data_IF_574841858207
#
_entry.id   IF_574841858207
#
_cell.length_a   1.000
_cell.length_b   1.000
_cell.length_c   1.000
_cell.angle_alpha   90.00
_cell.angle_beta   90.00
_cell.angle_gamma   90.00
#
_symmetry.space_group_name_H-M   'P 1'
#
loop_
_entity.id
_entity.type
_entity.pdbx_description
1 polymer ?
#
# COMPACT_ATOMS: atom_id res chain seq x y z
N UNK A 1 -15.23 -7.06 6.82
CA UNK A 1 -13.94 -6.83 7.20
C UNK A 1 -12.82 -6.73 6.03
N UNK A 2 -12.34 -5.51 6.33
CA UNK A 2 -11.25 -4.76 5.71
C UNK A 2 -9.71 -5.52 5.78
N UNK A 3 -9.11 -5.75 5.17
CA UNK A 3 -7.74 -6.86 4.97
C UNK A 3 -6.78 -5.90 3.72
N UNK A 4 -6.10 -5.66 4.20
CA UNK A 4 -4.87 -4.57 3.06
C UNK A 4 -3.39 -5.26 3.12
N UNK A 5 -3.12 -5.36 1.62
CA UNK A 5 -1.79 -6.15 1.84
C UNK A 5 -0.68 -5.59 0.78
N UNK A 6 0.64 -5.78 0.97
CA UNK A 6 1.56 -4.74 -0.12
C UNK A 6 1.70 -5.36 -1.18
N UNK A 7 2.01 -5.18 -2.56
CA UNK A 7 2.21 -6.09 -3.28
C UNK A 7 3.82 -7.02 -2.88
N UNK A 8 4.10 -8.34 -3.84
CA UNK A 8 5.17 -8.68 -3.82
C UNK A 8 6.22 -8.39 -4.16
N UNK A 9 7.50 -8.73 -3.89
CA UNK A 9 8.98 -8.11 -4.23
C UNK A 9 9.09 -8.02 -5.91
N UNK A 10 9.63 -6.62 -5.80
CA UNK A 10 10.01 -6.30 -7.04
C UNK A 10 11.58 -6.10 -6.81
N UNK A 11 12.39 -5.90 -8.16
CA UNK A 11 13.54 -5.93 -8.17
C UNK A 11 14.24 -4.43 -7.57
N UNK A 12 13.29 -3.85 -7.87
CA UNK A 12 13.19 -2.48 -7.14
C UNK A 12 13.48 -2.31 -5.64
N UNK A 13 12.42 -3.20 -4.87
CA UNK A 13 12.64 -3.80 -3.76
C UNK A 13 13.97 -3.97 -3.23
N UNK A 14 14.38 -5.06 -3.93
CA UNK A 14 15.49 -5.79 -3.61
C UNK A 14 16.66 -4.93 -3.76
N UNK A 15 17.13 -3.93 -4.81
CA UNK A 15 17.44 -3.20 -4.94
C UNK A 15 17.92 -1.50 -3.72
N UNK A 16 16.99 -1.62 -2.55
CA UNK A 16 16.31 -0.98 -2.03
C UNK A 16 16.00 0.67 -2.24
N UNK A 17 15.03 0.50 -3.46
CA UNK A 17 14.85 1.86 -4.47
C UNK A 17 13.34 1.98 -3.98
N UNK A 18 12.95 3.50 -3.76
CA UNK A 18 11.56 4.05 -3.88
C UNK A 18 11.16 3.22 -5.27
N UNK A 19 9.94 3.12 -5.51
CA UNK A 19 8.66 2.88 -6.92
C UNK A 19 8.34 4.34 -7.27
N UNK A 20 7.41 4.61 -6.39
CA UNK A 20 6.73 5.35 -6.65
C UNK A 20 5.17 4.85 -7.38
N UNK A 21 5.23 5.62 -8.04
CA UNK A 21 4.50 5.46 -9.52
C UNK A 21 5.31 4.84 -10.34
N UNK A 22 6.56 4.69 -10.32
CA UNK A 22 6.94 3.79 -11.57
C UNK A 22 6.36 2.75 -11.73
N UNK A 23 6.03 2.15 -12.75
CA UNK A 23 5.58 0.41 -13.04
C UNK A 23 6.56 -0.46 -13.61
N UNK A 24 7.12 -1.01 -12.25
CA UNK A 24 7.62 -2.15 -11.91
C UNK A 24 7.22 -3.31 -11.85
N UNK A 25 7.37 -4.20 -12.68
CA UNK A 25 6.61 -5.61 -12.27
C UNK A 25 7.54 -6.70 -10.93
N UNK A 26 6.51 -7.47 -10.97
CA UNK A 26 6.72 -8.44 -10.02
C UNK A 26 8.13 -8.90 -10.50
N UNK A 27 9.08 -9.38 -9.21
CA UNK A 27 10.05 -10.15 -9.47
C UNK A 27 9.95 -11.63 -9.37
N UNK A 28 10.58 -12.74 -9.38
CA UNK A 28 10.41 -14.12 -9.61
C UNK A 28 9.92 -14.33 -8.03
N UNK A 29 10.84 -13.78 -6.59
CA UNK A 29 10.40 -14.00 -5.79
C UNK A 29 9.10 -13.08 -5.41
N UNK A 30 8.90 -12.05 -5.75
CA UNK A 30 7.21 -11.16 -5.55
C UNK A 30 6.42 -12.38 -6.23
N UNK A 31 6.20 -12.98 -7.01
CA UNK A 31 5.18 -13.96 -7.85
C UNK A 31 4.51 -15.44 -6.88
N UNK A 32 6.25 -15.78 -6.07
CA UNK A 32 6.31 -16.60 -4.92
C UNK A 32 5.67 -16.21 -3.95
N UNK A 33 5.96 -15.06 -3.21
CA UNK A 33 5.48 -14.49 -2.05
C UNK A 33 4.05 -14.44 -2.50
N UNK A 34 3.61 -13.68 -3.31
CA UNK A 34 1.92 -13.70 -4.07
C UNK A 34 1.15 -14.98 -3.31
N UNK A 35 1.80 -16.19 -4.35
CA UNK A 35 1.22 -17.65 -4.64
C UNK A 35 1.24 -18.18 -2.85
N UNK A 36 2.64 -17.92 -2.11
CA UNK A 36 2.24 -18.20 -0.27
C UNK A 36 1.17 -17.57 0.05
N UNK A 37 0.82 -16.50 -0.33
CA UNK A 37 0.29 -15.89 0.64
C UNK A 37 -1.23 -16.51 0.63
N UNK A 38 -1.65 -16.65 -0.43
CA UNK A 38 -3.07 -17.59 -0.78
C UNK A 38 -3.06 -18.16 0.18
N UNK A 39 -2.26 -18.78 1.01
CA UNK A 39 -2.76 -20.00 2.04
C UNK A 39 -3.28 -19.41 3.85
N UNK A 40 -2.96 -17.83 3.73
CA UNK A 40 -3.02 -16.81 4.71
C UNK A 40 -4.64 -16.38 4.63
N UNK A 41 -4.84 -16.01 2.74
CA UNK A 41 -6.52 -15.58 2.74
C UNK A 41 -7.43 -16.21 2.48
N UNK A 42 -7.30 -17.48 2.04
CA UNK A 42 -7.97 -18.39 2.30
C UNK A 42 -9.10 -18.36 3.32
N UNK A 43 -8.47 -18.70 4.52
CA UNK A 43 -9.51 -18.92 5.64
C UNK A 43 -9.93 -17.49 5.94
N UNK A 44 -9.40 -16.33 5.57
CA UNK A 44 -10.21 -14.69 5.59
C UNK A 44 -12.04 -14.70 5.21
N UNK A 45 -12.28 -15.38 4.23
CA UNK A 45 -13.04 -15.91 3.93
C UNK A 45 -13.29 -14.52 2.68
N UNK A 46 -12.30 -14.02 2.20
CA UNK A 46 -12.60 -12.58 1.33
C UNK A 46 -13.70 -13.76 0.27
N UNK A 47 -14.43 -12.23 -0.07
CA UNK A 47 -15.56 -12.30 -0.84
C UNK A 47 -15.56 -11.13 -2.32
N UNK A 48 -14.31 -9.81 -2.32
CA UNK A 48 -13.95 -9.08 -3.19
C UNK A 48 -12.63 -8.51 -2.69
N UNK A 49 -12.06 -8.53 -4.04
CA UNK A 49 -10.75 -8.14 -4.17
C UNK A 49 -10.62 -6.80 -4.92
N UNK A 50 -9.93 -5.92 -4.25
CA UNK A 50 -9.91 -4.68 -4.83
C UNK A 50 -8.09 -3.91 -5.46
N UNK A 51 -7.52 -3.56 -6.43
CA UNK A 51 -6.39 -3.42 -6.29
C UNK A 51 -5.74 -2.29 -6.96
N UNK A 52 -4.79 -1.81 -6.82
CA UNK A 52 -3.95 -0.59 -7.82
C UNK A 52 -3.66 -1.00 -8.94
N UNK A 53 -3.78 -0.46 -9.65
CA UNK A 53 -3.13 -0.68 -11.29
C UNK A 53 -2.23 -0.82 -11.83
N UNK A 54 -1.11 -0.79 -10.91
CA UNK A 54 0.14 -0.55 -10.74
C UNK A 54 0.50 -2.34 -10.91
N UNK A 55 1.37 -3.02 -11.95
CA UNK A 55 1.53 -3.80 -12.61
C UNK A 55 1.90 -4.82 -11.38
N UNK A 56 2.76 -4.48 -10.63
CA UNK A 56 3.14 -5.78 -9.19
C UNK A 56 2.64 -5.41 -8.14
N UNK A 57 0.90 -4.44 -7.96
CA UNK A 57 0.09 -5.16 -7.13
C UNK A 57 -0.87 -5.71 -8.29
N UNK A 58 -1.06 -5.45 -9.32
CA UNK A 58 -2.20 -5.92 -9.92
C UNK A 58 -1.91 -7.16 -10.31
N UNK A 59 -0.63 -7.68 -10.24
CA UNK A 59 -0.04 -9.36 -10.84
C UNK A 59 -0.48 -10.04 -9.35
N UNK A 60 -0.02 -9.44 -8.37
CA UNK A 60 -0.26 -9.83 -6.76
C UNK A 60 -1.60 -10.42 -6.91
N UNK A 61 -2.50 -9.48 -6.78
CA UNK A 61 -3.96 -9.51 -6.92
C UNK A 61 -4.59 -10.44 -7.50
N UNK A 62 -3.98 -10.68 -9.01
CA UNK A 62 -4.66 -11.58 -9.57
C UNK A 62 -4.33 -12.95 -9.89
N UNK A 63 -2.61 -13.78 -8.77
CA UNK A 63 -2.41 -14.60 -8.66
C UNK A 63 -3.51 -14.95 -7.15
N UNK A 64 -3.61 -13.88 -6.34
CA UNK A 64 -4.61 -14.81 -5.05
C UNK A 64 -6.01 -15.24 -5.72
N UNK A 65 -6.64 -13.82 -6.50
CA UNK A 65 -7.52 -14.01 -7.24
C UNK A 65 -8.73 -15.40 -8.11
N UNK A 66 -7.24 -15.81 -8.18
CA UNK A 66 -6.99 -16.66 -9.57
C UNK A 66 -7.37 -18.32 -8.39
N UNK A 67 -6.83 -18.16 -7.36
CA UNK A 67 -7.07 -18.97 -6.12
C UNK A 67 -8.36 -19.26 -5.24
N UNK A 68 -9.29 -18.23 -5.66
CA UNK A 68 -10.67 -17.92 -4.72
C UNK A 68 -11.72 -17.76 -5.91
N UNK A 69 -11.50 -17.64 -7.16
CA UNK A 69 -11.99 -17.87 -8.34
C UNK A 69 -13.11 -16.62 -8.06
N UNK A 70 -12.17 -15.55 -7.72
CA UNK A 70 -12.47 -14.21 -7.73
C UNK A 70 -12.02 -12.96 -8.81
N UNK A 71 -12.41 -11.75 -9.55
CA UNK A 71 -12.39 -11.18 -9.95
C UNK A 71 -11.64 -9.73 -9.31
N UNK A 72 -10.63 -9.46 -10.44
CA UNK A 72 -9.75 -7.95 -9.75
C UNK A 72 -10.72 -6.94 -9.89
N UNK A 73 -11.15 -5.96 -9.07
CA UNK A 73 -11.70 -4.84 -9.19
C UNK A 73 -10.27 -3.71 -9.22
N UNK A 74 -10.08 -2.67 -10.32
CA UNK A 74 -8.80 -1.87 -10.06
C UNK A 74 -9.08 -0.87 -10.09
N UNK A 75 -8.74 -0.09 -8.67
CA UNK A 75 -8.87 1.31 -8.40
C UNK A 75 -7.37 2.53 -8.54
N UNK A 76 -7.26 3.26 -9.69
CA UNK A 76 -5.67 4.57 -9.11
C UNK A 76 -5.55 5.09 -7.95
N UNK A 77 -6.86 5.03 -7.05
CA UNK A 77 -6.42 5.79 -5.84
C UNK A 77 -6.05 5.10 -4.89
N UNK A 78 -5.86 3.25 -5.12
CA UNK A 78 -4.84 2.19 -4.48
C UNK A 78 -3.50 2.45 -5.10
N UNK A 79 -3.22 3.49 -5.69
CA UNK A 79 -1.55 3.61 -6.53
C UNK A 79 -0.58 3.80 -5.58
N UNK A 80 0.62 3.62 -5.31
CA UNK A 80 1.60 4.02 -4.44
C UNK A 80 1.48 6.09 -4.14
N UNK A 81 2.48 6.52 -3.17
CA UNK A 81 2.17 7.66 -3.57
C UNK A 81 3.67 7.88 -4.81
N UNK A 82 3.32 9.22 -5.51
CA UNK A 82 4.12 9.80 -6.31
C UNK A 82 4.61 10.40 -5.50
N UNK A 83 6.39 9.70 -5.70
CA UNK A 83 7.35 10.76 -4.79
C UNK A 83 8.12 11.49 -5.83
N UNK A 84 8.01 11.70 -6.63
CA UNK A 84 8.56 12.87 -7.91
C UNK A 84 9.52 11.96 -7.86
N UNK A 85 10.83 12.82 -7.97
CA UNK A 85 12.11 12.80 -8.41
C UNK A 85 12.89 11.97 -7.33
N UNK A 86 12.66 11.48 -6.48
CA UNK A 86 12.76 10.68 -5.31
C UNK A 86 12.46 8.94 -5.52
N UNK A 87 11.84 8.82 -6.85
CA UNK A 87 11.49 7.06 -7.23
C UNK A 87 12.86 6.87 -7.32
N UNK A 88 14.20 6.93 -7.37
CA UNK A 88 15.32 6.60 -7.60
C UNK A 88 16.10 7.22 -6.45
N UNK A 89 15.65 7.23 -5.24
CA UNK A 89 16.07 7.25 -3.51
C UNK A 89 16.26 5.67 -3.17
N UNK A 90 17.29 5.61 -2.04
CA UNK A 90 17.01 4.05 -1.58
C UNK A 90 17.00 4.44 0.01
N UNK A 91 15.95 3.73 0.31
CA UNK A 91 15.02 4.45 1.38
C UNK A 91 15.91 4.27 2.64
N UNK A 92 16.89 2.86 2.66
CA UNK A 92 17.74 3.22 3.62
C UNK A 92 18.45 4.80 3.89
N UNK A 93 18.67 5.53 2.88
CA UNK A 93 18.98 6.52 2.80
C UNK A 93 18.24 7.82 3.75
N UNK A 94 16.70 7.78 3.97
CA UNK A 94 15.91 8.09 4.36
C UNK A 94 15.58 8.43 5.75
N UNK A 95 15.33 9.39 6.51
CA UNK A 95 15.40 9.45 8.09
C UNK A 95 13.75 10.63 7.93
N UNK A 96 13.21 10.76 8.73
CA UNK A 96 11.89 11.65 9.21
C UNK A 96 11.95 13.05 9.06
N UNK A 97 13.08 13.89 8.98
CA UNK A 97 14.04 14.98 8.94
C UNK A 97 13.95 14.99 7.32
N UNK A 98 14.27 14.37 6.74
CA UNK A 98 15.10 14.74 5.17
C UNK A 98 13.39 14.18 4.81
N UNK A 99 13.04 13.37 4.89
CA UNK A 99 11.53 13.16 4.57
C UNK A 99 10.60 14.03 4.08
N UNK A 100 10.76 14.61 5.13
CA UNK A 100 9.45 15.83 5.37
C UNK A 100 10.32 16.62 4.40
N UNK A 101 11.35 17.53 4.72
CA UNK A 101 12.30 18.52 3.63
C UNK A 101 12.11 18.19 1.96
N UNK A 102 12.30 16.86 1.99
CA UNK A 102 12.66 16.57 0.53
C UNK A 102 11.19 16.46 -0.42
N UNK A 103 9.92 15.72 0.72
CA UNK A 103 8.52 16.05 0.16
C UNK A 103 8.10 17.51 -0.42
N UNK A 104 8.41 18.46 0.34
CA UNK A 104 8.07 19.80 0.17
C UNK A 104 9.02 20.28 -0.83
N UNK A 105 10.12 19.84 -1.01
CA UNK A 105 10.73 20.28 -2.05
C UNK A 105 10.32 19.67 -3.46
N UNK A 106 9.96 18.23 -3.72
CA UNK A 106 9.57 17.75 -4.89
C UNK A 106 8.26 18.11 -5.27
N UNK A 107 7.58 18.81 -4.08
CA UNK A 107 5.72 19.19 -4.36
C UNK A 107 6.66 20.01 -5.86
N UNK A 108 7.47 20.76 -6.11
CA UNK A 108 7.59 21.65 -7.02
C UNK A 108 8.20 21.20 -8.53
N UNK A 109 8.57 19.63 -8.27
CA UNK A 109 8.65 18.89 -9.21
C UNK A 109 7.63 17.60 -9.89
N UNK A 110 6.57 17.98 -9.39
CA UNK A 110 5.04 17.20 -9.85
C UNK A 110 5.14 16.09 -8.48
N UNK A 111 5.74 15.91 -7.67
CA UNK A 111 5.12 14.60 -6.30
C UNK A 111 4.28 14.93 -5.88
N UNK A 112 3.50 13.90 -5.51
CA UNK A 112 2.19 14.47 -4.50
C UNK A 112 2.09 14.25 -3.07
N UNK A 113 1.48 16.07 -2.97
CA UNK A 113 1.39 16.13 -1.33
C UNK A 113 0.63 14.95 -0.43
N UNK A 114 1.21 15.13 0.30
CA UNK A 114 0.23 14.47 1.83
C UNK A 114 -1.02 14.84 1.42
N UNK A 115 -1.50 15.61 1.65
CA UNK A 115 -2.64 16.44 1.49
C UNK A 115 -3.95 16.13 0.01
N UNK A 116 -3.17 15.27 -0.99
CA UNK A 116 -3.32 14.87 -1.76
C UNK A 116 -3.89 13.02 -1.80
N UNK A 117 -2.30 12.51 -1.20
CA UNK A 117 -2.75 11.40 -0.61
C UNK A 117 -3.61 11.15 0.21
N UNK A 118 -3.83 11.68 1.29
CA UNK A 118 -4.77 11.97 2.25
C UNK A 118 -6.36 11.77 1.52
N UNK A 119 -6.84 12.89 0.58
CA UNK A 119 -7.63 12.95 -0.25
C UNK A 119 -7.92 12.24 -0.96
N UNK A 120 -7.32 11.72 -1.57
CA UNK A 120 -7.84 10.32 -2.50
C UNK A 120 -8.05 8.92 -1.78
N UNK A 121 -6.99 8.98 0.14
CA UNK A 121 -7.22 7.77 0.61
C UNK A 121 -8.89 7.75 1.72
N UNK A 122 -9.14 9.23 1.50
CA UNK A 122 -10.77 9.07 2.53
C UNK A 122 -11.28 9.29 1.38
N UNK A 123 -11.47 9.82 -0.04
CA UNK A 123 -12.29 9.86 -0.94
C UNK A 123 -12.82 7.98 -1.59
N UNK A 124 -11.77 7.32 -1.53
CA UNK A 124 -12.04 5.75 -1.64
C UNK A 124 -12.80 5.15 -0.49
N UNK A 125 -12.60 5.77 1.09
CA UNK A 125 -13.41 4.98 2.31
C UNK A 125 -14.48 5.71 2.03
N UNK A 126 -14.81 6.63 1.63
CA UNK A 126 -16.14 7.74 1.81
C UNK A 126 -17.31 6.06 1.40
N UNK A 127 -16.91 5.79 0.17
CA UNK A 127 -17.59 4.96 -0.69
C UNK A 127 -17.33 3.25 -0.60
N UNK A 128 -16.53 3.31 0.42
CA UNK A 128 -16.11 1.66 0.79
C UNK A 128 -16.90 1.11 1.62
N UNK A 129 -17.56 0.09 0.63
CA UNK A 129 -18.38 -1.16 2.01
C UNK A 129 -17.83 -1.89 2.93
N UNK A 130 -18.13 -1.38 4.40
CA UNK A 130 -17.06 -2.16 5.42
C UNK A 130 -18.00 -3.61 5.62
N UNK A 131 -18.99 -3.96 5.77
CA UNK A 131 -19.67 -5.37 5.02
C UNK A 131 -19.48 -6.58 4.75
N UNK A 132 -18.70 -6.29 3.54
CA UNK A 132 -17.26 -7.21 2.83
C UNK A 132 -16.53 -7.75 3.00
N UNK A 133 -16.39 -9.10 3.04
CA UNK A 133 -15.11 -9.46 3.31
C UNK A 133 -13.94 -8.90 2.16
N UNK A 134 -12.91 -7.62 2.01
CA UNK A 134 -12.23 -6.91 0.87
C UNK A 134 -11.35 -7.00 1.28
N UNK A 135 -10.61 -7.91 -0.13
CA UNK A 135 -8.82 -7.62 0.53
C UNK A 135 -8.44 -6.58 -0.68
N UNK A 136 -7.76 -5.50 0.04
CA UNK A 136 -6.94 -4.01 -0.71
C UNK A 136 -5.79 -4.32 -1.16
N UNK A 137 -5.56 -4.84 -2.39
CA UNK A 137 -3.86 -5.22 -2.81
C UNK A 137 -2.87 -3.45 -2.94
N UNK A 138 -2.12 -2.81 -2.58
CA UNK A 138 -1.80 -2.25 -2.33
C UNK A 138 0.12 -1.69 -2.32
N UNK A 139 0.47 -0.65 -1.58
CA UNK A 139 1.71 -0.19 -2.10
C UNK A 139 2.46 0.24 -0.43
N UNK A 140 3.25 0.17 -0.19
CA UNK A 140 3.83 0.22 1.14
C UNK A 140 3.97 1.31 1.99
N UNK A 141 3.93 2.91 1.16
CA UNK A 141 3.69 4.19 1.46
C UNK A 141 2.09 4.45 1.65
N UNK A 142 1.30 3.77 0.40
CA UNK A 142 -0.34 4.58 0.85
C UNK A 142 -0.53 3.14 1.54
N UNK A 143 -0.48 2.50 1.91
CA UNK A 143 -0.83 1.43 3.24
C UNK A 143 -0.64 1.84 4.52
N UNK A 144 1.01 2.85 5.19
CA UNK A 144 0.91 3.65 6.08
C UNK A 144 -0.16 4.37 6.07
N UNK A 145 -0.34 5.31 5.14
CA UNK A 145 -1.81 6.71 4.93
C UNK A 145 -2.45 6.12 5.34
N UNK A 146 -3.15 4.69 4.73
CA UNK A 146 -4.78 4.11 4.97
C UNK A 146 -4.66 3.84 6.72
N UNK A 147 -3.66 2.85 6.98
CA UNK A 147 -3.74 2.66 8.45
C UNK A 147 -4.12 3.96 9.89
N UNK A 148 -3.04 4.62 8.90
CA UNK A 148 -2.77 6.11 9.82
C UNK A 148 -4.13 6.49 9.87
N UNK A 149 -4.59 6.90 8.36
CA UNK A 149 -6.42 7.61 8.50
C UNK A 149 -7.36 6.71 9.69
N UNK A 150 -7.35 5.51 9.17
CA UNK A 150 -8.64 4.74 9.72
C UNK A 150 -8.44 4.92 11.24
N UNK A 151 -7.21 4.23 11.50
CA UNK A 151 -6.70 4.42 13.09
C UNK A 151 -6.91 5.56 13.87
N UNK A 152 -6.68 7.27 13.64
CA UNK A 152 -7.02 8.16 14.02
C UNK A 152 -8.12 8.99 13.50
N UNK A 153 -8.43 8.81 12.32
CA UNK A 153 -9.59 9.61 11.74
C UNK A 153 -8.51 11.37 11.16
N UNK A 154 -7.21 11.42 11.65
CA UNK A 154 -6.68 12.81 11.00
C UNK A 154 -5.62 12.79 10.25
N UNK A 155 -6.04 13.45 9.23
CA UNK A 155 -5.52 13.89 7.91
C UNK A 155 -4.09 14.88 7.96
N UNK A 156 -4.45 15.91 9.05
CA UNK A 156 -3.29 16.88 8.93
C UNK A 156 -2.21 17.15 9.52
N UNK A 157 -2.25 16.66 11.08
CA UNK A 157 -0.88 15.95 11.64
C UNK A 157 -0.01 15.33 10.62
N UNK A 158 0.51 16.03 10.09
CA UNK A 158 2.00 15.37 9.19
C UNK A 158 3.05 15.00 10.03
N UNK A 159 3.60 15.59 11.13
CA UNK A 159 4.77 14.96 11.74
C UNK A 159 4.18 13.60 12.76
N UNK A 160 3.25 13.66 12.98
CA UNK A 160 2.19 12.41 13.57
C UNK A 160 2.22 11.25 12.48
N UNK A 161 1.83 11.45 11.38
CA UNK A 161 1.48 10.53 9.89
C UNK A 161 3.32 10.10 9.63
N UNK A 162 4.02 11.36 9.92
CA UNK A 162 5.52 11.27 9.58
C UNK A 162 5.89 9.85 10.42
N UNK A 163 5.96 10.16 11.41
CA UNK A 163 6.38 9.02 12.76
C UNK A 163 6.16 7.74 12.62
N UNK A 164 4.43 7.95 12.74
CA UNK A 164 3.68 6.74 12.21
C UNK A 164 4.27 5.83 11.36
N UNK A 165 4.50 6.22 9.96
CA UNK A 165 5.13 5.95 8.54
C UNK A 165 6.68 4.88 9.03
N UNK A 166 7.59 5.83 9.84
CA UNK A 166 8.78 5.31 9.71
C UNK A 166 8.62 4.38 11.12
N UNK A 167 7.65 4.08 12.11
CA UNK A 167 8.09 3.35 12.86
C UNK A 167 6.99 1.74 12.76
N UNK A 168 6.17 2.20 11.16
CA UNK A 168 5.30 0.88 10.95
C UNK A 168 6.02 0.23 9.92
N UNK A 169 6.58 -1.19 10.36
CA UNK A 169 7.13 -2.24 9.20
C UNK A 169 6.06 -2.57 8.20
N UNK A 170 5.80 -2.77 7.25
CA UNK A 170 5.73 -3.57 6.20
C UNK A 170 5.99 -4.43 5.08
N UNK A 171 6.07 -5.67 5.07
CA UNK A 171 7.07 -6.50 4.19
C UNK A 171 6.46 -6.33 3.12
N UNK A 172 6.80 -7.12 1.85
CA UNK A 172 6.36 -7.59 0.47
C UNK A 172 5.16 -8.70 1.24
N UNK A 173 4.20 -8.73 0.39
CA UNK A 173 3.03 -9.71 0.63
C UNK A 173 2.53 -9.85 1.75
N UNK A 174 2.65 -8.61 3.02
CA UNK A 174 2.18 -8.66 4.55
C UNK A 174 0.32 -8.33 4.28
N UNK A 175 0.05 -8.74 4.94
CA UNK A 175 -1.41 -8.70 4.93
C UNK A 175 -1.91 -7.99 6.54
N UNK A 176 -2.55 -7.01 6.46
CA UNK A 176 -3.09 -7.03 8.10
C UNK A 176 -4.69 -6.57 7.78
N UNK A 177 -5.51 -7.25 8.73
CA UNK A 177 -6.91 -7.21 9.19
C UNK A 177 -7.27 -5.92 10.41
N UNK A 178 -8.32 -5.06 9.52
CA UNK A 178 -8.70 -3.99 10.06
C UNK A 178 -9.78 -4.03 11.31
N UNK A 179 -9.39 -4.51 12.77
CA UNK A 179 -10.45 -4.59 13.66
C UNK A 179 -10.70 -3.26 14.80
N UNK A 180 -11.41 -3.26 15.13
CA UNK A 180 -11.67 -2.38 16.41
C UNK A 180 -10.80 -0.95 16.44
N UNK A 181 -11.24 -0.72 15.06
CA UNK A 181 -9.75 0.71 14.75
C UNK A 181 -8.78 0.79 14.75
N UNK A 182 -7.73 -0.56 14.59
CA UNK A 182 -6.29 -1.30 14.37
C UNK A 182 -6.24 -1.77 13.26
N UNK A 183 -5.11 -1.76 13.02
CA UNK A 183 -4.70 -2.61 12.14
C UNK A 183 -3.71 -3.81 12.63
N UNK A 184 -3.97 -5.33 12.23
CA UNK A 184 -3.49 -6.51 12.52
C UNK A 184 -2.32 -7.46 11.94
N UNK A 185 -1.42 -7.85 12.57
CA UNK A 185 -0.84 -8.52 10.96
C UNK A 185 -1.58 -9.94 10.84
N UNK A 186 -2.08 -10.44 10.12
CA UNK A 186 -2.52 -11.81 9.92
C UNK A 186 -1.07 -12.45 9.23
N UNK A 187 -1.09 -13.68 10.40
CA UNK A 187 0.00 -14.55 10.69
C UNK A 187 -0.85 -15.76 9.36
#
# INVERSE_FOLDING_TARGET
>A
MLYIMRHGETDWNLADKLQGQEDIPLNVNGRRQAAIAVARVIPLGITRIISSDLSRAKETAEIIAKQLNLTVEYDPRLREWNFGTMNIAKQKDLNPATFKAQLFENQKSGAESIDSVFTRVATFYDKFDMNQNTLIVSHGGLMRAIMYYLETGDKNNIDAFIKFGFSTHISNAQIFAFKNKKFELVR
#
